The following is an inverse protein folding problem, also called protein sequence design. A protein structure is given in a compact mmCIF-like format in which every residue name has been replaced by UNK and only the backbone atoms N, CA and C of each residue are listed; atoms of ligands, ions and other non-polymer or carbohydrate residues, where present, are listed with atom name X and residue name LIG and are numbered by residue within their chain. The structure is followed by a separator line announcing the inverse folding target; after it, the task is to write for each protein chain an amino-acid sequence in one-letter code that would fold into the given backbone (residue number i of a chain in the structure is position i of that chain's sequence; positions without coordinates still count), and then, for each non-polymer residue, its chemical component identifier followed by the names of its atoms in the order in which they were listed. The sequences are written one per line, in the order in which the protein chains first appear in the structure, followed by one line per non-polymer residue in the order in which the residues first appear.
data_IF_280479812267
#
_entry.id   IF_280479812267
#
_cell.length_a   1.000
_cell.length_b   1.000
_cell.length_c   1.000
_cell.angle_alpha   90.00
_cell.angle_beta   90.00
_cell.angle_gamma   90.00
#
_symmetry.space_group_name_H-M   'P 1'
#
loop_
_entity.id
_entity.type
_entity.pdbx_description
1 polymer ?
#
# COMPACT_ATOMS: atom_id res chain seq x y z
N UNK A 1 49.57 -0.10 -16.28
CA UNK A 1 48.31 0.22 -15.73
C UNK A 1 47.04 -0.14 -16.62
N UNK A 2 45.81 -1.06 -15.43
CA UNK A 2 45.05 -0.88 -16.37
C UNK A 2 44.28 -0.42 -15.11
N UNK A 3 43.11 0.35 -15.78
CA UNK A 3 42.49 1.43 -15.55
C UNK A 3 41.17 0.80 -15.51
N UNK A 4 41.27 -0.18 -14.77
CA UNK A 4 39.46 -0.93 -14.81
C UNK A 4 38.26 0.47 -14.60
N UNK A 5 37.91 0.49 -15.71
CA UNK A 5 36.65 1.60 -15.64
C UNK A 5 35.23 0.58 -14.73
N UNK A 6 35.11 1.03 -13.75
CA UNK A 6 34.47 0.81 -13.00
C UNK A 6 32.72 0.58 -13.65
N UNK A 7 32.52 -0.40 -14.18
CA UNK A 7 31.16 -0.95 -14.74
C UNK A 7 30.01 0.02 -14.46
N UNK A 8 29.70 0.77 -15.17
CA UNK A 8 28.37 2.10 -14.50
C UNK A 8 27.15 1.58 -13.59
N UNK A 9 26.63 0.79 -14.43
CA UNK A 9 25.56 -0.52 -13.89
C UNK A 9 25.77 -1.22 -12.24
N UNK A 10 27.30 -1.49 -12.17
CA UNK A 10 27.53 -1.76 -10.84
C UNK A 10 27.73 -0.44 -9.77
N UNK A 11 28.03 0.78 -10.12
CA UNK A 11 27.97 2.04 -9.83
C UNK A 11 26.37 2.10 -9.24
N UNK A 12 25.36 1.94 -9.93
CA UNK A 12 24.14 2.33 -9.93
C UNK A 12 23.34 1.76 -8.94
N UNK A 13 23.82 -0.24 -8.99
CA UNK A 13 22.95 -0.89 -8.10
C UNK A 13 23.59 -0.24 -6.60
N UNK A 14 25.28 -0.42 -6.35
CA UNK A 14 25.84 -0.07 -4.89
C UNK A 14 25.07 1.50 -4.77
N UNK A 15 24.86 2.44 -5.22
CA UNK A 15 24.00 3.73 -4.74
C UNK A 15 22.68 3.31 -4.46
N UNK A 16 21.75 2.32 -5.51
CA UNK A 16 20.26 2.73 -5.19
C UNK A 16 20.55 1.26 -3.72
N UNK A 17 21.55 0.50 -3.72
CA UNK A 17 21.45 -0.33 -2.62
C UNK A 17 22.05 0.87 -1.22
N UNK A 18 22.43 1.87 -1.35
CA UNK A 18 22.87 2.83 -0.13
C UNK A 18 21.30 3.27 0.18
N UNK A 19 20.54 4.05 -0.87
CA UNK A 19 19.54 4.61 -0.54
C UNK A 19 18.28 3.87 -0.16
N UNK A 20 18.33 2.35 -0.52
CA UNK A 20 17.41 1.47 -0.18
C UNK A 20 17.64 1.42 1.46
N UNK A 21 18.47 1.38 1.71
CA UNK A 21 18.98 1.10 3.37
C UNK A 21 18.65 2.58 4.19
N UNK A 22 18.68 3.83 3.82
CA UNK A 22 17.99 4.58 4.00
C UNK A 22 16.27 4.27 4.67
N UNK A 23 15.39 3.59 3.72
CA UNK A 23 14.31 3.15 3.96
C UNK A 23 14.34 2.45 5.44
N UNK A 24 13.28 3.59 6.04
CA UNK A 24 13.07 2.90 7.25
C UNK A 24 11.45 1.76 7.06
N UNK A 25 11.83 -0.03 7.29
CA UNK A 25 11.35 -0.69 6.92
C UNK A 25 10.69 -1.07 8.30
N UNK A 26 8.89 -1.14 8.08
CA UNK A 26 8.38 -1.29 9.18
C UNK A 26 8.58 -2.63 9.81
N UNK A 27 8.71 -2.61 11.38
CA UNK A 27 8.81 -3.51 12.08
C UNK A 27 8.01 -4.54 11.91
N UNK A 28 7.94 -5.62 11.92
CA UNK A 28 6.86 -7.01 11.45
C UNK A 28 5.27 -6.54 12.19
N UNK A 29 5.92 -6.10 13.33
CA UNK A 29 4.59 -5.87 14.31
C UNK A 29 3.67 -4.31 13.50
N UNK A 30 4.29 -3.54 13.32
CA UNK A 30 3.88 -2.32 12.49
C UNK A 30 3.12 -2.91 11.04
N UNK A 31 3.64 -3.60 10.46
CA UNK A 31 3.23 -4.07 9.19
C UNK A 31 2.00 -4.58 9.07
N UNK A 32 2.41 -6.05 10.60
CA UNK A 32 0.88 -6.47 10.45
C UNK A 32 -0.13 -5.27 11.13
N UNK A 33 0.08 -4.82 11.77
CA UNK A 33 -1.38 -3.97 12.79
C UNK A 33 -1.95 -3.03 11.65
N UNK A 34 -0.56 -2.56 10.67
CA UNK A 34 -1.41 -1.43 9.88
C UNK A 34 -1.94 -2.19 8.56
N UNK A 35 -1.82 -3.24 8.53
CA UNK A 35 -2.72 -4.61 7.39
C UNK A 35 -3.58 -4.28 7.94
N UNK A 36 -3.91 -5.39 9.60
CA UNK A 36 -5.33 -5.42 10.38
C UNK A 36 -6.03 -3.85 9.84
N UNK A 37 -5.56 -2.65 10.29
CA UNK A 37 -6.32 -1.53 10.23
C UNK A 37 -6.98 -0.89 9.20
N UNK A 38 -5.83 -1.47 7.84
CA UNK A 38 -6.36 -1.44 6.01
C UNK A 38 -7.91 -2.26 5.97
N UNK A 39 -7.51 -3.74 6.70
CA UNK A 39 -8.57 -4.61 6.66
C UNK A 39 -9.95 -4.41 7.13
N UNK A 40 -9.83 -3.83 8.29
CA UNK A 40 -10.63 -3.26 9.39
C UNK A 40 -11.72 -2.32 8.63
N UNK A 41 -11.05 -1.05 8.07
CA UNK A 41 -11.30 -0.09 7.44
C UNK A 41 -12.18 -0.17 6.17
N UNK A 42 -11.80 -1.36 5.44
CA UNK A 42 -12.21 -1.10 4.13
C UNK A 42 -13.92 -2.52 3.53
N UNK A 43 -13.71 -3.36 5.38
CA UNK A 43 -14.95 -3.84 5.75
C UNK A 43 -16.28 -2.42 6.42
N UNK A 44 -15.86 -1.60 6.92
CA UNK A 44 -16.18 -0.32 7.44
C UNK A 44 -16.74 0.18 6.40
N UNK A 45 -16.08 0.66 5.64
CA UNK A 45 -16.51 1.22 3.81
C UNK A 45 -17.59 0.20 3.12
N UNK A 46 -16.99 -1.09 2.98
CA UNK A 46 -18.00 -1.83 2.43
C UNK A 46 -19.56 -2.11 2.64
N UNK A 47 -19.51 -1.87 4.21
CA UNK A 47 -20.61 -2.03 5.20
C UNK A 47 -21.52 -0.89 5.49
N UNK A 48 -21.14 0.20 5.21
CA UNK A 48 -21.46 1.59 4.76
C UNK A 48 -22.01 2.13 3.46
N UNK A 49 -20.85 1.45 2.70
CA UNK A 49 -21.83 1.86 1.07
C UNK A 49 -22.65 0.32 1.01
N UNK A 50 -22.80 -0.26 1.16
CA UNK A 50 -23.87 -1.71 1.18
C UNK A 50 -24.69 -1.04 2.01
N UNK A 51 -25.35 -0.69 2.79
CA UNK A 51 -26.41 0.09 3.65
C UNK A 51 -27.06 0.90 2.89
N UNK A 52 -25.85 2.11 2.58
CA UNK A 52 -26.13 3.34 1.59
C UNK A 52 -27.52 2.77 0.76
N UNK A 53 -26.58 1.76 -0.84
CA UNK A 53 -27.14 1.15 -1.40
C UNK A 53 -28.62 0.70 -1.59
N UNK A 54 -28.70 -0.41 0.15
CA UNK A 54 -29.50 -1.09 0.11
C UNK A 54 -31.06 0.38 0.54
N UNK A 55 -30.67 1.08 0.98
CA UNK A 55 -31.70 2.31 1.49
C UNK A 55 -32.09 2.71 0.43
N UNK A 56 -30.98 3.20 -0.45
CA UNK A 56 -31.44 4.06 -1.90
C UNK A 56 -32.17 3.00 -2.59
N UNK A 57 -32.11 1.91 -2.78
CA UNK A 57 -32.73 0.70 -3.45
C UNK A 57 -34.30 0.91 -3.36
N UNK A 58 -34.39 0.56 -1.41
CA UNK A 58 -35.89 0.77 -1.01
C UNK A 58 -36.55 1.95 -1.34
N UNK A 59 -35.95 2.84 -1.54
CA UNK A 59 -36.44 4.37 -1.40
C UNK A 59 -36.62 4.63 -3.16
N UNK A 60 -36.05 3.81 -3.50
CA UNK A 60 -36.50 4.23 -5.24
C UNK A 60 -37.25 3.14 -5.73
N UNK A 61 -37.74 1.75 -5.02
CA UNK A 61 -38.89 1.04 -5.15
C UNK A 61 -40.05 1.04 -4.68
N UNK A 62 -39.91 2.56 -4.11
CA UNK A 62 -40.87 3.01 -2.93
C UNK A 62 -41.79 3.89 -4.18
N UNK A 63 -40.73 4.46 -4.73
CA UNK A 63 -41.29 6.36 -5.80
C UNK A 63 -41.72 5.40 -6.80
N UNK A 64 -40.71 4.67 -7.44
CA UNK A 64 -41.35 3.91 -8.44
C UNK A 64 -42.54 2.64 -8.18
#
# INVERSE_FOLDING_TARGET
MSKKMPNKLVQYVKDSRTELKKVIWPTRKQATNDTLLVIGFSLGVAAFLGLVDFVLTKLLELVI
#
